data_IF_603701009243
#
_entry.id   IF_603701009243
#
_cell.length_a   1.000
_cell.length_b   1.000
_cell.length_c   1.000
_cell.angle_alpha   90.00
_cell.angle_beta   90.00
_cell.angle_gamma   90.00
#
_symmetry.space_group_name_H-M   'P 1'
#
loop_
_entity.id
_entity.type
_entity.pdbx_description
1 polymer ?
#
# COMPACT_ATOMS: atom_id res chain seq x y z
N UNK A 1 9.66 -35.80 -11.37
CA UNK A 1 9.55 -35.83 -13.03
C UNK A 1 8.80 -34.73 -12.99
N UNK A 2 10.23 -33.83 -13.46
CA UNK A 2 10.38 -31.82 -13.88
C UNK A 2 9.26 -32.14 -15.58
N UNK A 3 8.41 -31.59 -15.78
CA UNK A 3 7.60 -31.02 -16.64
C UNK A 3 8.11 -29.59 -17.08
N UNK A 4 8.91 -29.14 -17.70
CA UNK A 4 9.58 -27.88 -18.50
C UNK A 4 8.30 -27.18 -18.84
N UNK A 5 7.69 -25.77 -17.79
CA UNK A 5 7.32 -24.54 -18.47
C UNK A 5 8.35 -23.83 -18.70
N UNK A 6 8.29 -24.32 -20.54
CA UNK A 6 8.97 -23.45 -21.63
C UNK A 6 8.44 -22.44 -21.50
N UNK A 7 9.23 -21.00 -21.43
CA UNK A 7 9.30 -20.11 -22.17
C UNK A 7 8.04 -19.04 -22.35
N UNK A 8 8.33 -17.83 -22.07
CA UNK A 8 7.44 -16.69 -23.21
C UNK A 8 6.06 -16.19 -21.95
N UNK A 9 6.24 -15.41 -21.65
CA UNK A 9 5.26 -13.91 -21.43
C UNK A 9 5.99 -13.88 -20.08
N UNK A 10 6.59 -13.39 -19.40
CA UNK A 10 6.42 -12.47 -18.33
C UNK A 10 7.06 -10.88 -18.80
N UNK A 11 6.43 -10.35 -20.22
CA UNK A 11 6.67 -9.28 -20.55
C UNK A 11 5.37 -8.12 -20.28
N UNK A 12 4.22 -8.33 -19.75
CA UNK A 12 3.12 -7.34 -19.41
C UNK A 12 2.76 -7.75 -18.26
N UNK A 13 3.33 -7.98 -16.68
CA UNK A 13 2.88 -7.69 -15.73
C UNK A 13 2.50 -6.32 -14.91
N UNK A 14 1.75 -5.59 -15.86
CA UNK A 14 1.37 -4.05 -15.49
C UNK A 14 -0.17 -4.02 -14.75
N UNK A 15 0.35 -4.39 -13.21
CA UNK A 15 -0.89 -3.15 -12.93
C UNK A 15 -0.46 -2.60 -11.30
N UNK A 16 -0.47 -1.53 -10.87
CA UNK A 16 -0.06 -1.02 -10.04
C UNK A 16 -0.19 0.37 -9.95
N UNK A 17 -1.85 1.05 -9.60
CA UNK A 17 -2.74 1.99 -9.77
C UNK A 17 -2.10 3.06 -10.37
N UNK A 18 -1.08 3.16 -10.86
CA UNK A 18 -0.24 4.47 -11.49
C UNK A 18 0.94 3.86 -12.05
N UNK A 19 1.23 4.44 -13.78
CA UNK A 19 2.15 4.23 -14.25
C UNK A 19 3.28 4.27 -13.91
N UNK A 20 3.94 2.67 -13.31
CA UNK A 20 5.66 3.03 -12.57
C UNK A 20 5.62 2.36 -10.87
N UNK A 21 4.59 2.10 -10.66
CA UNK A 21 4.83 1.37 -8.98
C UNK A 21 5.37 0.10 -9.49
N UNK A 22 5.92 -0.47 -8.73
CA UNK A 22 6.41 -1.91 -8.42
C UNK A 22 5.57 -2.70 -7.55
N UNK A 23 5.09 -3.86 -7.72
CA UNK A 23 3.91 -4.87 -7.52
C UNK A 23 4.19 -5.24 -6.19
N UNK A 24 3.73 -3.86 -5.56
CA UNK A 24 3.31 -4.89 -3.75
C UNK A 24 2.47 -5.95 -4.06
N UNK A 25 2.89 -6.67 -3.31
CA UNK A 25 1.68 -8.20 -3.28
C UNK A 25 0.20 -7.47 -2.74
N UNK A 26 0.08 -6.51 -2.88
CA UNK A 26 -1.33 -5.62 -1.95
C UNK A 26 -2.03 -5.69 -3.04
N UNK A 27 -1.91 -5.23 -3.89
CA UNK A 27 -3.20 -5.16 -5.29
C UNK A 27 -3.62 -6.11 -5.80
N UNK A 28 -4.65 -5.74 -6.27
CA UNK A 28 -5.82 -6.89 -6.89
C UNK A 28 -5.12 -7.39 -8.15
N UNK A 29 -4.58 -8.49 -8.51
CA UNK A 29 -3.85 -8.38 -10.34
C UNK A 29 -5.31 -8.54 -11.29
N UNK A 30 -5.46 -7.58 -12.36
CA UNK A 30 -6.24 -7.40 -13.24
C UNK A 30 -7.36 -6.28 -13.16
N UNK A 31 -7.24 -5.72 -11.58
CA UNK A 31 -8.09 -4.65 -11.53
C UNK A 31 -7.56 -3.40 -12.48
N UNK A 32 -9.11 -3.37 -13.25
CA UNK A 32 -9.28 -2.22 -14.26
C UNK A 32 -10.36 -1.75 -13.99
N UNK A 33 -10.46 -0.05 -13.62
CA UNK A 33 -11.84 0.23 -13.51
C UNK A 33 -11.38 1.55 -14.45
N UNK A 34 -11.97 1.92 -15.66
CA UNK A 34 -12.69 3.11 -16.12
C UNK A 34 -12.35 4.27 -15.63
N UNK A 35 -11.24 5.70 -15.86
CA UNK A 35 -11.32 6.65 -14.69
C UNK A 35 -10.84 6.53 -13.49
N UNK A 36 -10.45 5.84 -13.01
CA UNK A 36 -10.05 5.23 -11.50
C UNK A 36 -8.23 5.92 -11.66
N UNK A 37 -7.90 5.42 -12.46
CA UNK A 37 -6.29 6.03 -12.37
C UNK A 37 -5.97 7.42 -12.61
N UNK A 38 -7.27 7.77 -13.81
CA UNK A 38 -7.12 9.48 -13.75
C UNK A 38 -7.24 10.33 -12.78
N UNK A 39 -8.53 9.73 -12.09
CA UNK A 39 -8.81 10.49 -11.23
C UNK A 39 -7.58 10.66 -9.79
N UNK A 40 -7.22 9.54 -9.57
CA UNK A 40 -5.81 9.11 -8.76
C UNK A 40 -4.70 10.36 -9.36
N UNK A 41 -4.30 10.27 -10.45
CA UNK A 41 -3.72 10.94 -11.26
C UNK A 41 -3.89 12.21 -11.29
N UNK A 42 -4.90 13.13 -11.30
CA UNK A 42 -5.72 14.14 -11.22
C UNK A 42 -4.82 14.35 -9.44
N UNK A 43 -5.93 13.56 -8.42
CA UNK A 43 -5.63 13.98 -6.96
C UNK A 43 -4.01 14.36 -6.83
N UNK A 44 -2.89 13.57 -7.62
CA UNK A 44 -2.04 14.02 -6.93
C UNK A 44 -1.16 15.32 -7.34
N UNK A 45 -1.85 15.96 -8.81
CA UNK A 45 -1.38 17.25 -9.15
C UNK A 45 -1.94 18.23 -8.57
N UNK A 46 -3.74 18.36 -7.93
CA UNK A 46 -4.12 19.17 -7.09
C UNK A 46 -3.62 19.73 -6.14
N UNK A 47 -3.77 20.95 -5.97
CA UNK A 47 -3.40 21.88 -4.68
C UNK A 47 -3.95 21.96 -4.10
N UNK A 48 -5.34 22.67 -4.75
CA UNK A 48 -6.03 22.72 -3.87
C UNK A 48 -6.76 21.51 -3.08
N UNK A 49 -7.32 21.93 -1.64
CA UNK A 49 -7.56 20.72 -0.65
C UNK A 49 -8.87 20.39 -0.88
N UNK A 50 -9.69 21.71 -0.81
CA UNK A 50 -11.13 21.14 -1.45
C UNK A 50 -11.15 20.56 -2.41
N UNK A 51 -11.18 20.76 -3.52
CA UNK A 51 -10.76 20.26 -4.94
C UNK A 51 -10.12 18.97 -4.96
N UNK A 52 -9.08 18.42 -4.23
CA UNK A 52 -8.40 17.14 -4.04
C UNK A 52 -9.12 16.37 -3.02
N UNK A 53 -9.50 16.73 -2.05
CA UNK A 53 -11.14 15.85 -1.18
C UNK A 53 -12.02 15.66 -2.02
N UNK A 54 -12.52 16.72 -3.08
CA UNK A 54 -13.93 16.19 -3.69
C UNK A 54 -13.14 14.80 -4.98
N UNK A 55 -11.91 14.93 -5.65
CA UNK A 55 -11.89 14.08 -6.33
C UNK A 55 -11.38 13.06 -5.79
N UNK A 56 -10.67 12.95 -4.23
CA UNK A 56 -10.77 11.55 -3.70
C UNK A 56 -12.03 10.82 -3.50
N UNK A 57 -12.78 11.51 -2.90
CA UNK A 57 -14.23 10.92 -2.74
C UNK A 57 -14.79 9.88 -4.15
N UNK A 58 -14.75 11.06 -5.16
CA UNK A 58 -14.96 10.27 -6.42
C UNK A 58 -14.50 9.11 -6.37
N UNK A 59 -13.20 9.01 -6.51
CA UNK A 59 -12.00 7.83 -6.76
C UNK A 59 -13.05 6.48 -5.39
N UNK A 60 -13.31 6.94 -4.27
CA UNK A 60 -13.17 6.18 -3.27
C UNK A 60 -14.86 5.48 -3.17
N UNK A 61 -15.67 6.29 -3.96
CA UNK A 61 -16.95 5.85 -4.39
C UNK A 61 -17.21 4.65 -5.63
N UNK A 62 -15.65 4.92 -7.07
CA UNK A 62 -15.87 4.12 -7.86
C UNK A 62 -14.74 2.71 -7.17
N UNK A 63 -13.75 3.49 -6.27
CA UNK A 63 -13.23 1.79 -5.97
C UNK A 63 -14.35 1.16 -4.82
N UNK A 64 -15.53 1.67 -4.19
CA UNK A 64 -16.60 0.43 -3.21
C UNK A 64 -17.20 0.42 -4.13
N UNK A 65 -17.96 0.74 -5.75
CA UNK A 65 -18.63 0.03 -6.31
C UNK A 65 -18.30 -1.11 -7.12
N UNK A 66 -16.59 -1.16 -7.60
CA UNK A 66 -16.20 -2.02 -8.52
C UNK A 66 -15.08 -2.74 -8.02
N UNK A 67 -15.24 -2.78 -6.17
CA UNK A 67 -14.29 -3.58 -4.95
C UNK A 67 -14.11 -5.01 -5.30
N UNK A 68 -12.75 -5.56 -5.39
CA UNK A 68 -12.37 -6.56 -5.10
C UNK A 68 -12.15 -7.00 -3.87
N UNK A 69 -12.09 -6.23 -2.92
CA UNK A 69 -11.28 -6.60 -1.82
C UNK A 69 -12.14 -6.29 -0.59
N UNK A 70 -12.88 -6.64 0.20
CA UNK A 70 -13.80 -6.36 2.19
C UNK A 70 -12.74 -6.07 3.21
N UNK A 71 -12.77 -4.59 3.41
CA UNK A 71 -11.92 -4.34 4.86
C UNK A 71 -12.72 -5.21 5.83
N UNK A 72 -11.91 -6.10 6.37
CA UNK A 72 -12.46 -6.76 7.98
C UNK A 72 -12.81 -6.17 8.72
N UNK A 73 -11.46 -5.55 9.55
CA UNK A 73 -11.57 -4.87 11.31
C UNK A 73 -9.83 -4.15 10.52
N UNK A 74 -9.95 -3.13 12.04
CA UNK A 74 -8.64 -2.40 11.80
C UNK A 74 -8.23 -3.82 13.21
N UNK A 75 -6.87 -3.42 12.87
CA UNK A 75 -5.99 -4.40 13.84
C UNK A 75 -4.73 -3.89 14.79
N UNK A 76 -4.99 -4.29 15.96
CA UNK A 76 -3.99 -3.58 17.00
C UNK A 76 -2.30 -4.12 16.67
N UNK A 77 -1.45 -3.21 16.32
CA UNK A 77 -0.22 -3.96 15.99
C UNK A 77 0.84 -3.90 16.90
N UNK A 78 1.46 -4.81 17.58
CA UNK A 78 2.19 -4.59 18.55
C UNK A 78 3.73 -5.29 18.78
N UNK A 79 4.52 -4.54 19.34
CA UNK A 79 6.12 -5.05 19.50
C UNK A 79 5.95 -5.96 20.74
N UNK A 80 7.05 -6.56 20.93
CA UNK A 80 7.25 -7.58 21.78
C UNK A 80 9.09 -6.80 22.19
N UNK A 81 9.26 -6.30 23.73
CA UNK A 81 10.59 -5.11 23.91
C UNK A 81 11.46 -5.97 24.48
N UNK A 82 12.56 -6.47 24.30
CA UNK A 82 13.56 -7.03 25.22
C UNK A 82 13.69 -5.87 26.50
N UNK A 83 13.83 -6.24 27.94
CA UNK A 83 14.29 -5.35 29.43
C UNK A 83 16.01 -4.48 28.78
N UNK A 84 16.79 -5.16 27.92
CA UNK A 84 17.48 -4.23 27.41
C UNK A 84 17.36 -3.38 26.80
N UNK A 85 16.44 -2.71 25.82
CA UNK A 85 16.05 -1.50 25.38
C UNK A 85 15.18 -0.53 26.03
N UNK A 86 15.99 0.59 25.75
CA UNK A 86 15.38 2.14 26.31
C UNK A 86 15.07 3.02 25.34
N UNK A 87 14.12 3.54 25.42
CA UNK A 87 13.50 4.92 24.49
C UNK A 87 13.15 4.38 23.47
N UNK A 88 12.53 3.25 23.18
CA UNK A 88 11.81 2.62 21.69
C UNK A 88 9.97 3.60 22.03
N UNK A 89 10.00 3.83 21.28
CA UNK A 89 8.58 4.42 20.79
C UNK A 89 7.76 3.95 19.71
N UNK A 90 6.59 3.70 19.79
CA UNK A 90 6.24 2.98 17.88
C UNK A 90 5.61 4.25 17.34
N UNK A 91 6.12 4.17 15.87
CA UNK A 91 5.60 5.18 14.71
C UNK A 91 3.99 5.14 14.64
N UNK A 92 3.08 6.04 14.14
CA UNK A 92 1.77 6.21 14.52
C UNK A 92 1.47 5.38 13.14
N UNK A 93 0.03 4.58 13.28
CA UNK A 93 -0.58 3.96 12.51
C UNK A 93 -0.46 3.10 11.80
N UNK A 94 -0.66 3.59 10.23
CA UNK A 94 0.51 3.05 8.91
C UNK A 94 2.00 2.84 9.28
N UNK A 95 2.28 3.60 9.68
CA UNK A 95 4.24 3.51 9.66
C UNK A 95 4.08 2.43 11.12
N UNK A 96 3.55 2.20 12.27
CA UNK A 96 3.58 1.25 13.27
C UNK A 96 4.44 -0.09 12.46
N UNK A 97 3.95 -1.05 11.76
CA UNK A 97 5.04 -2.09 11.15
C UNK A 97 6.39 -2.01 10.84
N UNK A 98 6.22 -0.37 10.74
CA UNK A 98 7.83 -0.37 10.45
C UNK A 98 8.77 0.38 11.72
N UNK A 99 8.66 0.70 12.72
CA UNK A 99 9.31 1.15 13.61
C UNK A 99 10.31 0.79 13.89
N UNK A 100 10.64 -1.16 13.57
CA UNK A 100 11.49 -1.99 13.60
C UNK A 100 12.72 -1.46 13.07
N UNK A 101 12.71 -0.29 11.69
CA UNK A 101 13.73 -0.26 11.22
C UNK A 101 15.15 0.34 11.33
N UNK A 102 15.49 1.01 12.72
CA UNK A 102 16.86 0.90 13.37
C UNK A 102 16.94 0.73 14.91
N UNK A 103 17.07 -0.82 15.20
CA UNK A 103 16.94 -1.01 16.80
C UNK A 103 17.57 -1.03 17.18
N UNK A 104 18.91 -0.59 16.50
CA UNK A 104 20.10 -0.24 16.96
C UNK A 104 20.65 1.11 17.82
N UNK A 105 19.62 1.70 17.92
CA UNK A 105 19.57 3.33 18.43
C UNK A 105 18.92 3.03 19.96
N UNK A 106 18.33 1.68 20.26
CA UNK A 106 17.78 1.90 21.56
C UNK A 106 18.35 0.93 22.51
N UNK A 107 19.55 0.12 21.82
CA UNK A 107 20.30 -0.56 22.68
C UNK A 107 21.33 0.33 23.57
N UNK A 108 21.36 -0.30 25.19
CA UNK A 108 21.64 0.29 26.35
C UNK A 108 23.51 -0.23 26.14
N UNK A 109 24.52 1.27 26.05
CA UNK A 109 25.35 1.63 25.94
C UNK A 109 25.78 0.57 26.76
#
# INVERSE_FOLDING_TARGET
MISRLKGDNYGTLRPSYVAGGQPLGTSSNGFKVPELSQLLADGVIEMDLTKRRAIYRKADQLALDNTTFVGLCYRATGFGLSNSLQGFEMLPSVLSPFSNLDPGKYYRK
#
